data_IF_714326917219
#
_entry.id   IF_714326917219
#
_cell.length_a   1.000
_cell.length_b   1.000
_cell.length_c   1.000
_cell.angle_alpha   90.00
_cell.angle_beta   90.00
_cell.angle_gamma   90.00
#
_symmetry.space_group_name_H-M   'P 1'
#
loop_
_entity.id
_entity.type
_entity.pdbx_description
1 polymer ?
#
# COMPACT_ATOMS: atom_id res chain seq x y z
N UNK A 1 -18.50 -1.51 -19.96
CA UNK A 1 -17.84 -3.34 -19.43
C UNK A 1 -18.27 -3.16 -17.79
N UNK A 2 -17.97 -5.18 -17.87
CA UNK A 2 -18.02 -5.35 -16.93
C UNK A 2 -16.50 -5.72 -16.34
N UNK A 3 -16.27 -4.75 -15.31
CA UNK A 3 -14.68 -4.73 -14.70
C UNK A 3 -14.51 -5.64 -13.14
N UNK A 4 -14.08 -6.77 -13.05
CA UNK A 4 -13.16 -7.44 -11.78
C UNK A 4 -12.14 -6.88 -11.43
N UNK A 5 -11.97 -6.20 -10.55
CA UNK A 5 -10.96 -6.15 -9.80
C UNK A 5 -10.26 -7.23 -8.63
N UNK A 6 -8.98 -7.88 -8.91
CA UNK A 6 -9.01 -9.07 -7.65
C UNK A 6 -7.48 -9.00 -7.23
N UNK A 7 -7.87 -9.00 -6.05
CA UNK A 7 -6.51 -8.92 -4.42
C UNK A 7 -6.22 -10.68 -4.53
N UNK A 8 -5.25 -11.51 -5.22
CA UNK A 8 -4.99 -12.94 -5.09
C UNK A 8 -4.44 -12.63 -3.43
N UNK A 9 -5.14 -14.61 -3.56
CA UNK A 9 -4.41 -15.07 -2.10
C UNK A 9 -3.36 -16.03 -1.68
N UNK A 10 -2.07 -15.65 -2.07
CA UNK A 10 -0.97 -16.65 -2.18
C UNK A 10 -1.42 -17.88 -1.25
N UNK A 11 -1.67 -17.80 -0.51
CA UNK A 11 -1.88 -20.02 -0.21
C UNK A 11 -3.23 -20.38 -0.74
N UNK A 12 -3.84 -19.88 -1.40
CA UNK A 12 -4.44 -20.93 -2.36
C UNK A 12 -3.65 -21.38 -3.87
N UNK A 13 -2.19 -21.03 -4.12
CA UNK A 13 -1.82 -21.53 -5.31
C UNK A 13 -1.76 -22.72 -4.96
N UNK A 14 -1.50 -23.35 -6.51
CA UNK A 14 -1.58 -24.78 -6.73
C UNK A 14 -0.02 -25.39 -6.13
N UNK A 15 1.11 -24.47 -7.24
CA UNK A 15 2.52 -24.17 -6.24
C UNK A 15 2.41 -24.40 -4.97
N UNK A 16 2.09 -23.50 -4.19
CA UNK A 16 2.25 -22.92 -2.82
C UNK A 16 1.82 -23.88 -1.43
N UNK A 17 0.42 -24.09 -1.61
CA UNK A 17 -0.21 -25.30 -0.53
C UNK A 17 -0.56 -24.19 0.16
N UNK A 18 -1.37 -24.47 0.76
CA UNK A 18 -1.58 -24.02 2.18
C UNK A 18 -1.19 -24.85 3.54
N UNK A 19 -0.09 -24.10 3.91
CA UNK A 19 0.80 -24.74 4.93
C UNK A 19 0.89 -23.82 6.62
N UNK A 20 -0.72 -22.98 6.30
CA UNK A 20 -0.73 -22.23 7.52
C UNK A 20 -1.30 -23.30 8.36
N UNK A 21 -0.74 -23.06 9.74
CA UNK A 21 -1.47 -23.64 10.70
C UNK A 21 -3.01 -23.11 11.34
N UNK A 22 -3.61 -23.95 12.25
CA UNK A 22 -4.82 -23.52 12.36
C UNK A 22 -5.08 -22.14 13.24
N UNK A 23 -4.15 -21.59 13.56
CA UNK A 23 -4.26 -19.79 14.41
C UNK A 23 -4.39 -18.81 13.34
N UNK A 24 -3.42 -20.11 12.03
CA UNK A 24 -3.04 -18.26 10.87
C UNK A 24 -4.30 -18.34 9.42
N UNK A 25 -5.39 -19.44 10.01
CA UNK A 25 -5.95 -19.62 9.01
C UNK A 25 -7.73 -18.60 9.92
N UNK A 26 -7.43 -18.44 11.25
CA UNK A 26 -8.33 -17.85 11.65
C UNK A 26 -8.29 -16.25 11.60
N UNK A 27 -6.71 -16.09 12.06
CA UNK A 27 -6.61 -14.49 12.13
C UNK A 27 -6.34 -14.35 10.55
N UNK A 28 -5.90 -15.30 9.56
CA UNK A 28 -6.47 -14.45 8.03
C UNK A 28 -7.64 -13.75 7.46
N UNK A 29 -8.62 -15.14 8.38
CA UNK A 29 -10.22 -14.64 8.23
C UNK A 29 -10.75 -13.24 8.50
N UNK A 30 -9.75 -13.13 9.91
CA UNK A 30 -10.53 -12.11 10.96
C UNK A 30 -9.88 -10.93 10.32
N UNK A 31 -8.81 -10.83 8.35
CA UNK A 31 -8.33 -9.45 8.65
C UNK A 31 -8.88 -8.72 7.49
N UNK A 32 -9.88 -7.80 9.09
CA UNK A 32 -10.17 -6.67 8.70
C UNK A 32 -9.85 -5.73 9.18
N UNK A 33 -8.24 -6.12 8.78
CA UNK A 33 -7.45 -5.08 8.78
C UNK A 33 -6.91 -4.78 7.41
N UNK A 34 -6.88 -3.38 7.56
CA UNK A 34 -6.46 -2.66 6.54
C UNK A 34 -6.60 -2.89 5.01
N UNK A 35 -7.67 -2.74 4.31
CA UNK A 35 -7.77 -3.33 3.21
C UNK A 35 -6.92 -2.37 1.94
N UNK A 36 -6.45 -3.06 1.03
CA UNK A 36 -6.12 -2.00 -0.14
C UNK A 36 -6.48 -1.14 -0.63
N UNK A 37 -6.01 -0.09 -1.02
CA UNK A 37 -6.20 1.16 -1.71
C UNK A 37 -6.62 1.36 -3.23
N UNK A 38 -5.58 0.16 -3.51
CA UNK A 38 -5.16 0.85 -5.20
C UNK A 38 -6.73 0.09 -5.65
N UNK A 39 -7.78 -1.13 -5.86
CA UNK A 39 -8.67 -0.97 -6.20
C UNK A 39 -9.84 0.41 -6.02
N UNK A 40 -9.82 0.59 -4.77
CA UNK A 40 -11.04 1.58 -4.38
C UNK A 40 -10.43 2.91 -5.08
N UNK A 41 -9.09 3.00 -5.53
CA UNK A 41 -8.61 4.32 -5.86
C UNK A 41 -9.19 4.02 -7.61
N UNK A 42 -8.42 2.87 -8.13
CA UNK A 42 -8.77 2.43 -9.78
C UNK A 42 -10.62 2.66 -9.58
N UNK A 43 -11.45 2.50 -8.76
CA UNK A 43 -13.07 2.14 -8.85
C UNK A 43 -13.47 3.87 -9.33
N UNK A 44 -12.46 5.15 -8.22
CA UNK A 44 -13.15 6.21 -8.00
C UNK A 44 -12.18 7.08 -9.40
N UNK A 45 -11.35 6.30 -10.00
CA UNK A 45 -11.17 6.75 -11.51
C UNK A 45 -12.04 6.25 -12.60
N UNK A 46 -12.84 5.59 -12.93
CA UNK A 46 -13.13 4.49 -13.73
C UNK A 46 -14.52 5.42 -13.57
N UNK A 47 -14.53 5.36 -15.49
CA UNK A 47 -15.83 6.21 -15.98
C UNK A 47 -17.27 5.75 -14.75
N UNK A 48 -18.33 6.38 -14.78
CA UNK A 48 -19.90 5.66 -14.20
C UNK A 48 -20.25 4.97 -15.59
N UNK A 49 -19.61 4.53 -16.09
CA UNK A 49 -20.85 3.94 -17.62
C UNK A 49 -20.13 2.56 -17.32
N UNK A 50 -19.00 2.13 -16.39
CA UNK A 50 -18.58 0.70 -16.19
C UNK A 50 -18.95 0.07 -15.16
N UNK A 51 -19.37 -0.95 -15.17
CA UNK A 51 -19.70 -2.08 -13.99
C UNK A 51 -18.21 -2.22 -12.99
N UNK A 52 -18.68 -1.15 -12.11
CA UNK A 52 -16.64 -2.03 -11.30
C UNK A 52 -17.50 -3.72 -10.27
N UNK A 53 -16.54 -4.25 -10.01
CA UNK A 53 -16.70 -5.23 -9.00
C UNK A 53 -15.23 -5.77 -8.52
N UNK A 54 -15.17 -6.03 -7.13
CA UNK A 54 -13.90 -6.36 -6.81
C UNK A 54 -14.34 -7.68 -5.63
N UNK A 55 -13.23 -8.30 -5.79
CA UNK A 55 -13.04 -9.45 -5.05
C UNK A 55 -11.75 -9.69 -4.62
N UNK A 56 -11.85 -9.81 -2.98
CA UNK A 56 -10.54 -10.47 -2.24
C UNK A 56 -10.55 -11.63 -1.79
N UNK A 57 -9.57 -12.33 -2.56
CA UNK A 57 -9.52 -13.73 -2.51
C UNK A 57 -9.16 -14.25 -0.85
N UNK A 58 -8.51 -13.23 -0.01
CA UNK A 58 -8.45 -13.95 1.52
C UNK A 58 -10.05 -13.94 2.16
N UNK A 59 -10.58 -13.35 1.64
CA UNK A 59 -11.89 -13.21 1.83
C UNK A 59 -13.60 -14.01 1.41
N UNK A 60 -13.49 -14.29 0.24
CA UNK A 60 -14.28 -14.77 -0.84
C UNK A 60 -13.53 -15.37 -2.03
N UNK A 61 -14.55 -16.40 -2.33
CA UNK A 61 -14.18 -16.97 -3.72
C UNK A 61 -14.29 -16.22 -4.45
N UNK A 62 -13.37 -16.71 -5.49
CA UNK A 62 -13.52 -15.95 -7.36
C UNK A 62 -14.50 -16.84 -7.86
N UNK A 63 -15.38 -16.09 -8.62
CA UNK A 63 -16.54 -16.82 -9.38
C UNK A 63 -16.26 -17.21 -10.92
N UNK A 64 -15.86 -17.69 -11.23
CA UNK A 64 -14.70 -17.90 -12.79
C UNK A 64 -15.81 -18.17 -13.74
N UNK A 65 -17.03 -18.70 -13.84
CA UNK A 65 -18.09 -18.73 -14.35
C UNK A 65 -18.84 -17.02 -15.35
N UNK A 66 -18.46 -16.37 -13.73
CA UNK A 66 -19.19 -14.96 -14.18
C UNK A 66 -18.72 -14.53 -15.31
N UNK A 67 -18.89 -13.82 -16.38
CA UNK A 67 -18.26 -13.25 -17.48
C UNK A 67 -18.31 -11.80 -17.09
N UNK A 68 -16.69 -11.09 -17.75
CA UNK A 68 -15.98 -10.02 -17.30
C UNK A 68 -15.45 -9.16 -18.49
N UNK A 69 -15.73 -8.57 -18.94
CA UNK A 69 -14.75 -7.77 -20.58
C UNK A 69 -13.33 -7.34 -19.65
N UNK A 70 -13.09 -7.11 -18.50
CA UNK A 70 -11.96 -7.10 -18.16
C UNK A 70 -11.40 -7.31 -17.00
N UNK A 71 -10.63 -7.91 -16.40
CA UNK A 71 -10.08 -8.57 -15.18
C UNK A 71 -8.80 -7.78 -15.05
N UNK A 72 -9.00 -6.61 -13.40
CA UNK A 72 -7.52 -6.02 -13.43
C UNK A 72 -7.19 -6.52 -12.05
N UNK A 73 -5.45 -7.01 -12.03
CA UNK A 73 -5.33 -7.78 -11.10
C UNK A 73 -4.25 -7.34 -10.68
N UNK A 74 -3.69 -6.96 -9.48
CA UNK A 74 -2.39 -6.22 -8.51
C UNK A 74 -1.76 -7.28 -7.69
N UNK A 75 -0.47 -7.31 -7.77
CA UNK A 75 0.03 -8.31 -7.07
C UNK A 75 1.26 -8.11 -6.47
N UNK A 76 1.74 -8.24 -5.10
CA UNK A 76 3.15 -8.58 -4.77
C UNK A 76 4.24 -9.49 -4.87
N UNK A 77 5.02 -9.67 -4.98
CA UNK A 77 5.99 -10.60 -5.33
C UNK A 77 5.47 -12.27 -4.36
N UNK A 78 5.16 -12.41 -3.39
CA UNK A 78 5.03 -13.48 -2.60
C UNK A 78 3.27 -13.85 -3.05
N UNK A 79 2.20 -12.87 -4.07
CA UNK A 79 1.14 -13.16 -4.59
C UNK A 79 1.10 -13.20 -6.12
N UNK A 80 2.20 -12.74 -6.43
CA UNK A 80 2.32 -13.38 -7.97
C UNK A 80 1.67 -14.37 -8.88
N UNK A 81 2.08 -15.98 -8.79
CA UNK A 81 1.95 -17.08 -8.85
C UNK A 81 0.44 -17.00 -8.59
N UNK A 82 -0.23 -16.90 -7.62
CA UNK A 82 -1.72 -17.22 -7.64
C UNK A 82 -2.00 -16.26 -8.62
N UNK A 83 -1.63 -14.80 -8.87
CA UNK A 83 -2.30 -13.89 -9.80
C UNK A 83 -2.09 -14.31 -11.42
N UNK A 84 -0.99 -15.00 -11.42
CA UNK A 84 -0.67 -15.60 -12.85
C UNK A 84 -1.90 -16.78 -12.91
N UNK A 85 -2.29 -18.10 -12.02
CA UNK A 85 -2.94 -19.05 -11.85
C UNK A 85 -4.44 -18.02 -12.23
N UNK A 86 -4.74 -16.95 -11.46
CA UNK A 86 -6.01 -16.20 -11.88
C UNK A 86 -6.43 -15.55 -13.40
N UNK A 87 -5.38 -15.04 -13.97
CA UNK A 87 -5.04 -14.54 -15.11
C UNK A 87 -5.35 -15.38 -15.92
N UNK A 88 -4.66 -16.55 -16.04
CA UNK A 88 -4.55 -17.98 -17.30
C UNK A 88 -6.08 -18.47 -17.27
N UNK A 89 -6.96 -18.50 -16.23
CA UNK A 89 -8.29 -19.08 -15.82
C UNK A 89 -8.77 -18.11 -16.55
N UNK A 90 -8.89 -16.58 -16.09
CA UNK A 90 -9.85 -15.90 -17.20
C UNK A 90 -9.31 -15.20 -18.95
N UNK A 91 -8.21 -15.64 -18.86
CA UNK A 91 -7.90 -15.28 -20.32
C UNK A 91 -8.58 -16.60 -21.03
N UNK A 92 -8.32 -18.09 -20.51
CA UNK A 92 -9.03 -19.32 -20.99
C UNK A 92 -10.48 -19.52 -21.83
N UNK A 93 -11.02 -18.25 -20.92
CA UNK A 93 -12.89 -18.24 -20.91
C UNK A 93 -12.91 -16.27 -21.55
N UNK A 94 -11.77 -16.23 -22.21
CA UNK A 94 -11.67 -15.06 -22.81
C UNK A 94 -12.06 -13.38 -22.81
N UNK A 95 -11.78 -13.41 -20.98
CA UNK A 95 -11.92 -12.19 -20.21
C UNK A 95 -10.13 -11.62 -20.77
N UNK A 96 -10.47 -10.20 -20.89
CA UNK A 96 -9.16 -9.25 -21.34
C UNK A 96 -8.64 -9.01 -19.74
N UNK A 97 -6.98 -9.51 -19.26
CA UNK A 97 -6.11 -9.28 -18.32
C UNK A 97 -5.17 -8.10 -17.89
N UNK A 98 -5.63 -7.36 -17.21
CA UNK A 98 -4.68 -6.73 -16.64
C UNK A 98 -3.95 -6.61 -15.77
N UNK A 99 -2.52 -7.18 -15.75
CA UNK A 99 -1.95 -7.12 -13.93
C UNK A 99 -1.29 -5.61 -13.91
N UNK A 100 -1.32 -5.52 -13.10
CA UNK A 100 -0.30 -4.48 -12.25
C UNK A 100 0.07 -4.78 -10.83
N UNK A 101 0.99 -3.42 -10.59
CA UNK A 101 1.14 -3.60 -8.94
C UNK A 101 2.79 -3.41 -8.95
N UNK A 102 2.93 -4.03 -7.67
CA UNK A 102 5.11 -3.76 -7.54
C UNK A 102 6.12 -5.33 -8.28
N UNK A 103 5.08 -5.79 -8.26
CA UNK A 103 5.68 -7.32 -9.16
C UNK A 103 5.69 -7.50 -10.48
N UNK A 104 4.82 -6.52 -10.95
CA UNK A 104 4.32 -6.59 -13.04
C UNK A 104 5.46 -5.03 -13.08
N UNK A 105 5.35 -4.58 -11.81
CA UNK A 105 6.20 -3.30 -12.51
C UNK A 105 7.69 -3.49 -12.30
N UNK A 106 7.90 -4.36 -11.55
CA UNK A 106 9.59 -4.98 -11.43
C UNK A 106 9.71 -5.72 -12.70
N UNK A 107 9.34 -6.78 -12.77
CA UNK A 107 9.43 -7.58 -14.17
C UNK A 107 8.06 -8.00 -15.08
N UNK A 108 7.97 -6.64 -16.11
CA UNK A 108 7.15 -6.35 -17.06
C UNK A 108 6.65 -8.03 -18.01
N UNK A 109 7.76 -8.14 -18.11
CA UNK A 109 8.08 -9.65 -19.29
C UNK A 109 7.52 -10.69 -19.13
N UNK A 110 7.78 -10.92 -17.83
CA UNK A 110 7.16 -12.42 -17.33
C UNK A 110 5.88 -11.96 -16.89
N UNK A 111 5.65 -10.71 -16.26
CA UNK A 111 3.98 -10.55 -15.57
C UNK A 111 3.03 -10.70 -17.69
N UNK A 112 3.71 -10.29 -18.43
CA UNK A 112 3.27 -10.48 -20.04
C UNK A 112 2.63 -11.48 -20.37
N UNK A 113 3.30 -12.92 -19.98
CA UNK A 113 3.20 -14.06 -20.43
C UNK A 113 1.87 -14.23 -19.96
N UNK A 114 1.13 -14.18 -18.82
CA UNK A 114 0.05 -14.20 -18.15
C UNK A 114 -1.21 -13.10 -18.47
N UNK A 115 -0.73 -11.94 -19.25
CA UNK A 115 -1.84 -10.90 -19.26
C UNK A 115 -1.64 -10.40 -20.57
N UNK A 116 -3.15 -9.84 -21.27
CA UNK A 116 -3.33 -9.51 -22.52
C UNK A 116 -2.23 -7.56 -22.35
N UNK A 117 -2.67 -7.05 -21.08
CA UNK A 117 -1.46 -6.09 -21.07
C UNK A 117 -1.19 -5.80 -19.54
N UNK A 118 0.29 -5.05 -19.06
CA UNK A 118 0.66 -4.99 -18.05
C UNK A 118 0.55 -3.45 -18.06
N UNK A 119 0.51 -2.97 -16.36
CA UNK A 119 0.51 -1.68 -16.28
C UNK A 119 1.67 -1.91 -15.17
N UNK A 120 2.73 -0.51 -15.48
CA UNK A 120 3.80 -0.48 -15.15
C UNK A 120 4.04 1.20 -14.32
N UNK A 121 3.82 1.12 -12.91
CA UNK A 121 3.86 2.32 -12.25
C UNK A 121 2.65 2.53 -11.91
N UNK A 122 1.84 3.48 -10.95
CA UNK A 122 0.81 4.20 -10.78
C UNK A 122 -0.64 3.91 -12.06
N UNK A 123 -1.22 2.98 -11.55
CA UNK A 123 -2.42 2.81 -12.58
C UNK A 123 -3.18 4.42 -12.97
N UNK A 124 -3.63 4.92 -11.63
CA UNK A 124 -4.57 6.29 -11.85
C UNK A 124 -4.42 7.02 -13.39
N UNK A 125 -3.22 7.63 -13.28
CA UNK A 125 -2.74 8.74 -14.16
C UNK A 125 -2.85 7.92 -15.97
N UNK A 126 -3.13 6.77 -16.13
CA UNK A 126 -3.35 5.87 -17.48
C UNK A 126 -4.39 5.30 -17.45
N UNK A 127 -5.12 4.78 -16.14
CA UNK A 127 -6.23 4.45 -16.50
C UNK A 127 -7.35 3.89 -17.55
N UNK A 128 -7.63 5.57 -17.48
CA UNK A 128 -8.60 5.94 -18.41
C UNK A 128 -8.47 5.76 -19.86
N UNK A 129 -6.57 6.07 -20.17
CA UNK A 129 -6.36 5.10 -21.61
C UNK A 129 -6.62 4.24 -21.70
N UNK A 130 -6.23 2.91 -20.93
CA UNK A 130 -6.43 1.73 -21.27
C UNK A 130 -7.72 1.50 -21.26
N UNK A 131 -8.87 1.70 -20.43
CA UNK A 131 -10.08 1.41 -20.47
C UNK A 131 -10.72 1.94 -22.26
N UNK A 132 -10.10 2.82 -22.76
CA UNK A 132 -10.35 3.99 -23.97
C UNK A 132 -9.49 2.71 -25.07
N UNK A 133 -8.74 2.36 -24.79
CA UNK A 133 -8.04 1.61 -25.72
C UNK A 133 -8.84 0.10 -25.81
N UNK A 134 -9.01 -0.34 -24.78
CA UNK A 134 -9.66 -1.82 -24.71
C UNK A 134 -11.24 -1.30 -25.69
N UNK A 135 -11.86 -0.20 -24.91
CA UNK A 135 -13.19 -0.14 -25.56
C UNK A 135 -13.30 -0.04 -27.49
N UNK A 136 -11.79 0.45 -28.01
CA UNK A 136 -11.96 0.72 -29.29
C UNK A 136 -11.04 -0.80 -29.74
N UNK A 137 -10.84 -1.83 -29.18
CA UNK A 137 -9.87 -3.24 -29.41
C UNK A 137 -8.44 -2.75 -29.76
N UNK A 138 -7.86 -1.87 -29.16
CA UNK A 138 -6.60 -1.06 -29.51
C UNK A 138 -5.72 -1.58 -28.22
N UNK A 139 -6.13 -2.55 -27.34
CA UNK A 139 -5.21 -2.17 -25.93
C UNK A 139 -4.02 -2.83 -26.22
N UNK A 140 -2.89 -2.07 -25.72
CA UNK A 140 -1.63 -2.36 -25.58
C UNK A 140 -0.86 -3.14 -24.47
N UNK A 141 0.35 -3.92 -25.36
CA UNK A 141 0.72 -4.80 -24.67
C UNK A 141 1.21 -4.26 -22.79
N UNK A 142 2.06 -2.94 -23.11
CA UNK A 142 2.28 -2.46 -21.72
C UNK A 142 1.85 -0.81 -21.73
N UNK A 143 1.27 -0.61 -20.33
CA UNK A 143 1.23 1.02 -19.89
C UNK A 143 1.85 1.52 -18.90
N UNK A 144 2.99 2.04 -19.67
CA UNK A 144 3.93 3.12 -18.68
C UNK A 144 3.57 4.33 -18.51
N UNK A 145 3.54 4.76 -16.75
CA UNK A 145 3.08 6.09 -16.56
C UNK A 145 4.61 6.87 -16.23
N UNK A 146 4.53 7.60 -17.67
CA UNK A 146 6.14 8.81 -17.62
C UNK A 146 5.94 9.49 -16.84
N UNK A 147 5.15 10.27 -15.59
CA UNK A 147 5.18 11.06 -14.69
C UNK A 147 4.60 10.29 -13.60
N UNK A 148 4.85 10.59 -12.34
CA UNK A 148 3.63 10.32 -11.74
C UNK A 148 2.73 11.40 -11.32
N UNK A 149 1.40 10.35 -11.47
CA UNK A 149 0.14 10.92 -11.75
C UNK A 149 0.32 12.37 -9.94
N UNK A 150 -0.75 13.44 -10.07
CA UNK A 150 -0.24 14.65 -9.32
C UNK A 150 -1.41 13.92 -8.25
N UNK A 151 -1.22 14.15 -6.73
CA UNK A 151 -2.19 13.80 -5.91
C UNK A 151 -3.39 14.95 -5.72
N UNK A 152 -3.20 15.59 -6.17
CA UNK A 152 -4.10 17.30 -6.26
C UNK A 152 -5.60 16.73 -6.58
N UNK A 153 -5.24 16.08 -8.09
CA UNK A 153 -6.51 15.82 -8.25
C UNK A 153 -7.03 15.05 -8.43
N UNK A 154 -6.78 13.29 -7.84
CA UNK A 154 -6.95 12.38 -7.62
C UNK A 154 -8.19 12.85 -6.23
N UNK A 155 -9.78 11.96 -7.02
CA UNK A 155 -10.73 11.41 -5.75
C UNK A 155 -10.06 10.98 -4.83
N UNK A 156 -11.17 10.97 -3.60
CA UNK A 156 -11.62 9.72 -2.78
C UNK A 156 -11.36 8.59 -2.84
N UNK A 157 -11.04 7.62 -2.73
CA UNK A 157 -11.24 5.95 -3.20
C UNK A 157 -12.49 5.58 -2.57
N UNK A 158 -12.87 4.72 -3.82
CA UNK A 158 -14.22 4.32 -3.73
C UNK A 158 -14.74 3.30 -2.79
N UNK A 159 -14.43 3.49 -1.75
CA UNK A 159 -14.49 2.28 -0.30
C UNK A 159 -15.85 1.33 -0.42
N UNK A 160 -17.01 1.25 -1.61
CA UNK A 160 -17.95 0.57 -1.44
C UNK A 160 -17.72 -0.59 -2.35
N UNK A 161 -16.73 -0.63 -3.06
CA UNK A 161 -16.64 -2.19 -3.72
C UNK A 161 -15.61 -2.50 -2.41
N UNK A 162 -15.32 -2.62 -1.71
CA UNK A 162 -14.69 -3.26 -0.57
C UNK A 162 -15.91 -3.84 0.26
N UNK A 163 -16.62 -5.13 -0.60
CA UNK A 163 -17.79 -5.61 0.16
C UNK A 163 -17.49 -6.74 1.37
N UNK A 164 -16.94 -6.19 2.86
CA UNK A 164 -16.58 -6.84 3.58
C UNK A 164 -16.23 -6.03 4.95
N UNK A 165 -16.52 -6.59 6.11
CA UNK A 165 -16.49 -5.87 7.20
C UNK A 165 -14.70 -5.42 7.60
N UNK A 166 -15.02 -3.85 7.83
CA UNK A 166 -13.53 -3.28 7.89
C UNK A 166 -13.37 -2.90 9.05
N UNK A 167 -12.21 -3.30 10.08
CA UNK A 167 -12.09 -2.57 11.83
C UNK A 167 -10.76 -1.44 11.44
N UNK A 168 -10.29 -1.54 10.47
CA UNK A 168 -8.96 -0.40 10.33
C UNK A 168 -9.20 -0.33 9.07
N UNK A 169 -9.58 1.64 8.75
CA UNK A 169 -9.10 1.85 7.35
C UNK A 169 -7.89 2.40 6.89
N UNK A 170 -7.96 2.37 5.39
CA UNK A 170 -6.89 2.69 5.06
C UNK A 170 -6.92 4.11 4.68
N UNK A 171 -5.84 5.36 4.43
CA UNK A 171 -5.90 6.53 3.96
C UNK A 171 -4.41 7.22 4.00
N UNK A 172 -4.17 7.54 2.38
CA UNK A 172 -2.72 7.43 2.23
C UNK A 172 -2.69 9.27 2.02
N UNK A 173 -2.31 9.96 2.63
CA UNK A 173 -1.72 11.91 2.45
C UNK A 173 -0.58 11.88 1.45
N UNK A 174 0.43 11.29 1.34
CA UNK A 174 1.28 11.29 0.50
C UNK A 174 1.90 9.79 -0.36
N UNK A 175 2.61 9.95 -1.15
CA UNK A 175 3.43 9.42 -2.12
C UNK A 175 4.79 9.42 -2.53
N UNK A 176 5.48 8.17 -2.35
CA UNK A 176 7.00 8.61 -2.71
C UNK A 176 8.24 8.55 -1.81
N UNK A 177 9.08 8.32 -1.90
CA UNK A 177 10.43 8.28 -0.90
C UNK A 177 11.59 8.94 -0.95
N UNK A 178 12.18 9.64 -1.01
CA UNK A 178 13.36 9.66 -1.54
C UNK A 178 14.42 9.49 -1.33
N UNK A 179 14.49 8.12 0.53
CA UNK A 179 15.61 7.65 0.18
C UNK A 179 15.84 6.24 -0.74
N UNK A 180 17.07 5.91 -0.70
CA UNK A 180 17.37 4.65 -1.36
C UNK A 180 17.53 3.18 -0.39
N UNK A 181 17.00 3.25 0.01
CA UNK A 181 17.16 1.74 0.72
C UNK A 181 17.31 0.36 -0.01
N UNK A 182 18.30 -0.08 0.08
CA UNK A 182 18.85 -1.04 -0.88
C UNK A 182 17.44 -2.03 -0.85
N UNK A 183 16.68 -2.86 -0.33
CA UNK A 183 15.55 -3.71 -0.34
C UNK A 183 14.24 -3.10 -0.61
N UNK A 184 14.10 -1.59 -0.17
CA UNK A 184 12.75 -1.14 -0.63
C UNK A 184 12.39 -0.89 -1.95
N UNK A 185 11.27 -1.37 -2.24
CA UNK A 185 10.33 -1.38 -3.72
C UNK A 185 10.46 0.04 -3.88
N UNK A 186 9.81 0.92 -3.09
CA UNK A 186 9.18 2.39 -3.17
C UNK A 186 10.65 2.84 -3.78
N UNK A 187 11.81 3.45 -2.85
CA UNK A 187 13.23 4.10 -3.17
C UNK A 187 13.94 3.39 -4.58
N UNK A 188 13.19 2.45 -5.33
CA UNK A 188 14.15 1.47 -6.16
C UNK A 188 13.29 1.25 -7.11
N UNK A 189 11.42 1.84 -7.22
CA UNK A 189 10.82 1.79 -8.43
C UNK A 189 10.87 2.64 -9.06
N UNK A 190 10.10 3.04 -10.20
CA UNK A 190 10.14 4.29 -11.27
C UNK A 190 8.98 5.15 -10.51
N UNK A 191 9.79 6.26 -10.79
CA UNK A 191 9.20 7.59 -10.01
C UNK A 191 8.66 6.94 -8.30
N UNK A 192 9.40 6.55 -7.51
CA UNK A 192 9.07 6.28 -6.18
C UNK A 192 9.58 6.35 -5.16
N UNK A 193 10.53 7.37 -5.73
CA UNK A 193 11.31 8.53 -5.19
C UNK A 193 10.69 10.01 -5.20
N UNK A 194 10.07 10.41 -6.05
CA UNK A 194 9.23 11.63 -6.32
C UNK A 194 8.23 11.33 -5.26
N UNK A 195 8.88 12.15 -3.85
CA UNK A 195 7.56 12.67 -3.08
C UNK A 195 6.74 13.43 -3.42
N UNK A 196 5.13 13.58 -3.13
CA UNK A 196 3.98 14.18 -3.32
C UNK A 196 3.12 14.09 -2.18
N UNK A 197 2.62 14.99 -1.75
CA UNK A 197 1.61 15.03 -0.80
C UNK A 197 0.30 15.72 -1.68
N UNK A 198 -0.95 15.59 -1.07
CA UNK A 198 -2.05 15.83 -1.29
C UNK A 198 -2.59 16.78 -0.31
N UNK A 199 -3.57 17.52 -0.88
CA UNK A 199 -3.88 18.64 0.30
C UNK A 199 -4.68 18.70 1.35
N UNK A 200 -3.76 19.09 2.45
CA UNK A 200 -4.51 18.61 3.60
C UNK A 200 -6.28 18.43 4.18
N UNK A 201 -7.17 19.07 3.57
CA UNK A 201 -8.08 19.76 3.41
C UNK A 201 -9.33 18.14 2.95
N UNK A 202 -8.60 17.89 1.76
CA UNK A 202 -8.91 16.39 0.88
C UNK A 202 -8.70 15.25 1.87
N UNK A 203 -7.67 15.30 2.66
CA UNK A 203 -7.09 14.13 3.42
C UNK A 203 -8.15 13.94 4.83
N UNK A 204 -8.25 15.46 5.20
CA UNK A 204 -9.53 15.53 5.96
C UNK A 204 -10.67 15.12 5.98
N UNK A 205 -10.87 15.75 4.73
CA UNK A 205 -12.51 15.38 4.18
C UNK A 205 -12.45 13.92 3.40
N UNK A 206 -12.13 13.43 3.15
CA UNK A 206 -11.40 11.92 3.24
C UNK A 206 -11.93 11.26 4.27
N UNK A 207 -11.13 11.46 5.45
CA UNK A 207 -11.30 10.71 6.63
C UNK A 207 -12.66 11.17 7.24
N UNK A 208 -13.03 11.87 7.11
CA UNK A 208 -14.93 12.57 8.11
C UNK A 208 -15.58 11.24 7.29
N UNK A 209 -15.79 10.57 6.01
CA UNK A 209 -16.54 9.90 5.37
C UNK A 209 -16.50 8.53 5.73
N UNK A 210 -15.36 7.95 6.44
CA UNK A 210 -14.77 6.94 6.74
C UNK A 210 -15.50 6.59 7.89
N UNK A 211 -15.65 5.19 8.13
CA UNK A 211 -16.77 5.16 8.97
C UNK A 211 -15.99 4.97 10.37
N UNK A 212 -14.69 3.86 10.17
CA UNK A 212 -14.01 3.22 11.21
C UNK A 212 -13.50 4.33 12.22
N UNK A 213 -13.34 3.97 13.37
CA UNK A 213 -13.06 5.19 14.30
C UNK A 213 -11.22 4.63 14.41
N UNK A 214 -10.63 3.98 14.09
CA UNK A 214 -9.29 3.49 13.99
C UNK A 214 -8.70 3.64 12.37
N UNK A 215 -8.19 4.28 11.63
CA UNK A 215 -7.24 4.70 10.88
C UNK A 215 -6.11 4.83 10.69
N UNK A 216 -5.53 3.70 9.29
CA UNK A 216 -4.29 3.57 9.26
C UNK A 216 -3.29 4.13 8.19
N UNK A 217 -1.96 5.30 8.93
CA UNK A 217 -1.99 6.05 6.94
C UNK A 217 -0.81 5.32 6.18
N UNK A 218 -1.21 4.93 5.21
CA UNK A 218 0.08 4.27 4.23
C UNK A 218 1.18 5.15 3.55
N UNK A 219 1.22 6.14 4.12
CA UNK A 219 2.20 6.85 3.67
C UNK A 219 3.43 5.97 3.75
N UNK A 220 4.53 6.01 2.62
CA UNK A 220 5.76 5.56 3.40
C UNK A 220 6.63 6.20 4.49
N UNK A 221 6.34 7.62 4.64
CA UNK A 221 6.70 7.51 6.09
C UNK A 221 6.06 9.38 6.13
N UNK A 222 5.27 9.64 7.32
CA UNK A 222 4.96 10.94 7.42
C UNK A 222 6.16 12.20 8.27
N UNK A 223 7.53 10.97 8.86
CA UNK A 223 8.30 11.83 8.65
C UNK A 223 9.15 12.59 7.62
N UNK A 224 8.75 12.38 6.64
CA UNK A 224 9.91 13.01 5.28
C UNK A 224 9.69 14.36 4.83
N UNK A 225 8.23 15.13 5.26
CA UNK A 225 7.85 16.24 5.38
C UNK A 225 7.58 16.60 6.62
N UNK A 226 8.09 16.65 7.76
CA UNK A 226 7.51 17.19 9.06
C UNK A 226 6.44 18.48 9.20
N UNK A 227 6.59 19.63 8.64
CA UNK A 227 5.78 21.10 8.61
C UNK A 227 4.82 19.94 7.82
N UNK A 228 4.63 19.75 6.85
CA UNK A 228 3.15 18.94 5.97
C UNK A 228 2.55 17.74 7.43
N UNK A 229 3.26 17.17 7.99
CA UNK A 229 2.39 16.05 9.00
C UNK A 229 2.14 17.01 10.51
N UNK A 230 2.92 18.18 10.71
CA UNK A 230 2.52 18.65 11.53
C UNK A 230 0.94 19.56 10.88
N UNK A 231 1.21 20.29 9.92
CA UNK A 231 -0.18 20.64 9.71
C UNK A 231 -1.57 19.63 9.09
N UNK A 232 -1.46 18.97 8.92
CA UNK A 232 -2.06 17.80 8.79
C UNK A 232 -2.36 17.27 10.29
N UNK A 233 -1.73 17.12 11.39
CA UNK A 233 -1.95 16.61 12.58
C UNK A 233 -3.48 17.91 13.49
N UNK A 234 -2.77 19.30 12.77
CA UNK A 234 -3.51 20.22 13.83
C UNK A 234 -4.95 20.32 12.67
N UNK A 235 -4.99 20.21 12.19
CA UNK A 235 -6.33 19.83 11.19
C UNK A 235 -7.29 18.60 11.58
N UNK A 236 -6.23 17.40 11.83
CA UNK A 236 -6.98 16.31 12.89
C UNK A 236 -7.52 16.73 13.87
N UNK A 237 -6.76 17.32 14.70
CA UNK A 237 -6.88 17.30 15.89
C UNK A 237 -8.50 18.34 16.35
N UNK A 238 -8.73 18.97 15.10
CA UNK A 238 -9.31 20.32 15.07
C UNK A 238 -10.96 19.44 14.43
N UNK A 239 -10.77 18.91 13.16
CA UNK A 239 -11.63 18.67 12.69
C UNK A 239 -12.34 17.03 12.43
N UNK A 240 -11.21 16.03 12.91
CA UNK A 240 -11.67 14.26 13.59
C UNK A 240 -11.78 14.75 14.63
N UNK A 241 -12.70 13.21 14.82
CA UNK A 241 -12.54 12.40 16.25
C UNK A 241 -12.29 10.84 15.80
N UNK A 242 -11.12 10.82 15.41
CA UNK A 242 -10.54 9.52 15.55
C UNK A 242 -8.75 9.07 16.26
N UNK A 243 -8.94 7.70 15.48
CA UNK A 243 -7.72 7.52 15.98
C UNK A 243 -6.45 6.77 15.29
N UNK A 244 -5.29 7.27 15.15
CA UNK A 244 -4.38 7.10 14.13
C UNK A 244 -3.48 6.36 14.19
N UNK A 245 -2.56 5.68 13.60
CA UNK A 245 -1.94 5.18 12.92
C UNK A 245 -0.12 5.20 11.98
N UNK A 246 0.21 5.91 12.34
CA UNK A 246 1.74 6.55 11.73
C UNK A 246 2.64 5.43 11.47
N UNK A 247 3.47 5.74 10.30
CA UNK A 247 4.83 5.32 9.96
C UNK A 247 5.58 6.36 9.62
N UNK A 248 6.72 6.32 10.13
CA UNK A 248 7.94 7.47 10.37
C UNK A 248 9.26 6.38 11.01
N UNK A 249 10.45 7.50 10.40
CA UNK A 249 11.71 7.43 11.18
C UNK A 249 12.01 7.94 12.24
N UNK A 250 12.89 6.58 13.08
CA UNK A 250 12.85 6.74 14.59
C UNK A 250 13.34 8.14 14.44
N UNK A 251 14.59 8.92 13.81
CA UNK A 251 15.80 9.30 14.32
C UNK A 251 15.31 10.95 14.36
N UNK A 252 14.06 11.03 12.89
CA UNK A 252 13.13 12.27 13.51
C UNK A 252 12.28 12.48 14.64
N UNK A 253 11.80 11.38 14.75
CA UNK A 253 10.89 10.98 16.38
C UNK A 253 11.38 11.70 17.23
N UNK A 254 12.51 11.10 16.98
CA UNK A 254 13.69 11.13 18.36
C UNK A 254 14.23 13.25 18.39
N UNK A 255 14.01 13.69 17.75
CA UNK A 255 14.78 15.14 17.39
C UNK A 255 13.42 16.11 17.56
N UNK A 256 12.28 15.88 16.99
CA UNK A 256 11.31 16.22 17.02
C UNK A 256 10.21 16.40 17.76
N UNK A 257 10.60 16.96 19.00
CA UNK A 257 9.53 16.78 20.49
C UNK A 257 7.90 17.89 19.42
N UNK A 258 7.63 18.60 19.04
CA UNK A 258 6.64 19.02 18.72
C UNK A 258 6.08 18.53 17.57
N UNK A 259 6.67 17.65 16.83
CA UNK A 259 5.81 16.64 15.95
C UNK A 259 5.17 15.35 16.53
N UNK A 260 5.76 14.63 17.70
CA UNK A 260 5.72 13.88 18.57
C UNK A 260 4.31 14.58 19.78
N UNK A 261 4.27 15.67 20.03
CA UNK A 261 3.13 16.54 21.18
C UNK A 261 1.50 16.39 19.30
N UNK A 262 1.79 16.74 18.56
CA UNK A 262 0.89 17.26 17.63
C UNK A 262 0.45 15.82 17.20
N UNK A 263 0.81 14.84 17.20
CA UNK A 263 0.51 13.58 16.65
C UNK A 263 -0.02 13.18 17.51
N UNK A 264 -0.14 13.56 18.94
CA UNK A 264 -0.55 12.47 20.26
C UNK A 264 -1.72 13.33 20.35
N UNK A 265 -2.05 14.64 20.04
CA UNK A 265 -2.78 15.16 20.23
C UNK A 265 -4.30 15.56 18.88
N UNK A 266 -3.93 15.21 18.03
CA UNK A 266 -4.69 14.86 16.68
C UNK A 266 -5.08 13.38 16.92
N UNK A 267 -4.34 12.39 17.84
CA UNK A 267 -5.43 10.95 17.99
C UNK A 267 -4.49 9.85 18.06
N UNK A 268 -3.37 10.21 17.65
CA UNK A 268 -2.25 8.93 17.19
C UNK A 268 -1.79 8.41 18.08
N UNK A 269 -1.79 7.21 18.26
CA UNK A 269 -1.88 5.99 19.19
C UNK A 269 -0.43 5.24 19.15
N UNK A 270 -0.28 4.90 17.74
CA UNK A 270 0.92 3.80 17.40
C UNK A 270 1.84 4.78 16.51
N UNK A 271 2.97 4.78 16.81
CA UNK A 271 3.98 4.94 15.39
C UNK A 271 4.52 3.59 14.78
N UNK A 272 4.66 3.13 13.74
CA UNK A 272 5.42 2.19 12.77
C UNK A 272 6.30 2.51 12.67
N UNK A 273 7.48 1.84 12.74
CA UNK A 273 8.79 1.92 12.66
C UNK A 273 9.32 0.86 12.00
N UNK A 274 10.36 1.34 10.97
CA UNK A 274 11.65 0.50 9.99
C UNK A 274 12.44 0.21 11.34
N UNK A 275 12.90 -0.61 12.38
CA UNK A 275 14.44 -0.14 13.03
C UNK A 275 15.38 -0.76 11.66
N UNK A 276 15.16 -1.77 11.02
CA UNK A 276 15.47 -2.81 10.59
C UNK A 276 16.66 -3.61 11.02
N UNK A 277 17.34 -3.24 11.86
CA UNK A 277 18.71 -3.77 12.28
C UNK A 277 18.94 -3.23 13.89
N UNK A 278 19.62 -4.07 14.58
CA UNK A 278 20.47 -3.49 16.05
C UNK A 278 21.86 -2.85 15.20
N UNK A 279 22.74 -3.73 14.04
CA UNK A 279 23.52 -3.56 13.79
C UNK A 279 23.54 -2.24 12.74
N UNK A 280 24.66 -1.04 13.39
CA UNK A 280 24.90 0.08 12.56
C UNK A 280 25.66 -0.33 11.36
N UNK A 281 26.54 -1.56 10.98
CA UNK A 281 27.06 -1.80 9.82
C UNK A 281 25.73 -2.60 8.75
N UNK A 282 25.22 -3.27 9.57
CA UNK A 282 23.83 -3.84 8.60
C UNK A 282 22.83 -2.73 8.07
N UNK A 283 22.91 -1.65 8.69
CA UNK A 283 22.01 -0.66 8.42
C UNK A 283 22.39 0.40 7.23
N UNK A 284 23.97 0.31 7.17
CA UNK A 284 24.94 1.52 6.24
C UNK A 284 24.65 0.48 5.06
N UNK A 285 24.99 -1.17 4.94
CA UNK A 285 25.54 -2.10 3.59
C UNK A 285 23.84 -1.63 2.95
N UNK A 286 22.88 -1.64 3.62
CA UNK A 286 21.19 -1.69 2.82
C UNK A 286 20.72 0.00 2.92
N UNK A 287 22.09 1.07 3.12
CA UNK A 287 21.71 2.42 3.02
C UNK A 287 20.40 2.71 3.86
N UNK A 288 20.08 2.48 4.55
CA UNK A 288 19.28 2.57 6.03
C UNK A 288 19.98 3.66 6.50
N UNK A 289 20.30 5.01 6.19
CA UNK A 289 21.06 6.14 6.82
C UNK A 289 20.30 6.88 7.68
N UNK A 290 19.19 6.77 7.38
CA UNK A 290 18.10 7.73 8.36
C UNK A 290 17.75 6.94 9.87
N UNK A 291 18.79 5.65 10.01
CA UNK A 291 18.45 5.16 11.41
C UNK A 291 20.04 5.22 11.95
N UNK A 292 20.22 5.53 13.25
CA UNK A 292 21.00 5.63 14.71
C UNK A 292 20.87 4.97 15.52
N UNK A 293 21.39 3.41 15.74
CA UNK A 293 21.28 2.72 16.55
C UNK A 293 21.38 2.84 18.02
N UNK A 294 22.13 4.13 18.36
CA UNK A 294 22.43 4.77 19.48
C UNK A 294 21.21 5.60 19.80
N UNK A 295 20.21 5.71 18.98
CA UNK A 295 19.67 6.40 19.00
C UNK A 295 18.04 5.76 19.63
N UNK A 296 17.99 4.50 19.11
CA UNK A 296 16.56 3.98 19.59
C UNK A 296 15.94 3.90 20.81
N UNK A 297 17.00 3.85 21.87
CA UNK A 297 16.55 3.76 23.06
C UNK A 297 15.89 5.17 23.66
N UNK A 298 16.47 5.93 23.27
CA UNK A 298 15.98 7.61 23.37
C UNK A 298 14.66 7.89 22.69
N UNK A 299 14.79 7.04 21.47
CA UNK A 299 13.48 7.40 20.66
C UNK A 299 12.35 6.98 21.22
N UNK A 300 12.60 5.47 21.39
CA UNK A 300 11.47 4.79 21.82
C UNK A 300 10.72 5.38 23.12
N UNK A 301 11.55 5.57 23.96
CA UNK A 301 11.05 6.22 25.49
C UNK A 301 10.28 7.64 25.21
N UNK A 302 10.85 8.16 24.31
CA UNK A 302 10.14 10.15 24.47
C UNK A 302 8.63 9.52 23.80
N UNK A 303 8.34 8.29 22.75
CA UNK A 303 7.46 8.15 22.18
C UNK A 303 6.37 7.71 23.50
N UNK A 304 7.11 6.88 23.92
CA UNK A 304 5.84 6.18 25.23
C UNK A 304 6.32 7.50 26.25
N UNK A 305 6.83 8.18 26.31
CA UNK A 305 6.26 9.54 27.32
C UNK A 305 5.38 10.47 26.67
N UNK A 306 5.11 10.34 25.32
CA UNK A 306 3.66 11.03 24.58
C UNK A 306 2.54 10.19 24.83
N UNK A 307 2.76 8.83 25.48
CA UNK A 307 1.18 7.83 25.42
C UNK A 307 1.20 7.36 23.89
N UNK A 308 2.09 7.34 23.22
CA UNK A 308 2.04 6.18 22.10
C UNK A 308 2.88 5.04 22.22
N UNK A 309 2.49 4.15 20.99
CA UNK A 309 2.77 2.40 21.12
C UNK A 309 3.70 3.05 19.80
N UNK A 310 5.01 2.18 20.18
CA UNK A 310 5.96 1.83 18.44
C UNK A 310 5.77 0.25 18.22
N UNK A 311 5.58 0.26 17.05
CA UNK A 311 5.21 -1.18 16.33
C UNK A 311 7.04 -1.31 16.21
N UNK A 312 7.40 -1.54 15.98
CA UNK A 312 8.92 -1.84 15.44
C UNK A 312 8.46 -3.49 14.15
N UNK A 313 9.29 -2.61 12.90
CA UNK A 313 9.90 -3.71 12.15
C UNK A 313 11.18 -3.99 12.08
N UNK A 314 11.60 -5.07 12.22
CA UNK A 314 13.21 -5.97 12.35
C UNK A 314 13.23 -6.91 11.23
N UNK A 315 14.38 -6.59 9.96
CA UNK A 315 14.89 -7.77 9.12
C UNK A 315 16.35 -8.09 9.88
N UNK A 316 16.64 -9.82 9.27
CA UNK A 316 17.21 -10.57 9.76
C UNK A 316 18.28 -11.23 8.74
N UNK A 317 19.19 -11.61 8.37
CA UNK A 317 19.90 -12.27 7.43
C UNK A 317 20.84 -10.76 6.77
N UNK A 318 21.32 -9.99 6.79
CA UNK A 318 22.05 -8.84 6.75
C UNK A 318 23.20 -9.69 6.71
N UNK A 319 24.20 -9.77 5.51
CA UNK A 319 25.92 -9.68 5.75
C UNK A 319 26.33 -9.53 6.83
N UNK A 320 25.96 -8.71 7.45
CA UNK A 320 26.68 -7.92 8.66
C UNK A 320 26.16 -8.61 9.73
N UNK A 321 25.11 -9.19 9.60
CA UNK A 321 24.85 -9.65 11.14
C UNK A 321 25.35 -10.70 11.51
N UNK A 322 25.69 -10.90 13.23
CA UNK A 322 26.53 -11.52 13.87
C UNK A 322 25.66 -12.37 14.40
N UNK A 323 25.87 -13.70 15.38
CA UNK A 323 24.71 -14.83 15.88
C UNK A 323 24.50 -13.37 17.41
N UNK A 324 24.71 -12.80 17.47
CA UNK A 324 24.44 -11.84 18.86
C UNK A 324 23.19 -10.54 18.21
N UNK A 325 22.85 -11.26 16.95
CA UNK A 325 22.01 -10.18 16.65
C UNK A 325 20.24 -10.34 17.24
N UNK A 326 20.35 -11.44 17.85
CA UNK A 326 18.83 -11.62 18.70
C UNK A 326 19.23 -11.23 20.27
#
# INVERSE_FOLDING_TARGET
MNILFVHPNPDLSKTGGDKRGFFHKVIGKMNVLCPPLTFPMLSAVTPRKHKVEMVDECHQKIDFEKNYDLVGITAMTHEIIRAYEIADEFRKRGAKVVIGGPHASALPEEAKQHADSVVIGEAEGIWFKLLEDLENGRLKSFYFQKKPPDLTGLPAPDRNILNRLILVNGVQSSRGCPYRCKYCFVGNSTHGRVFRKRPVEYVTGEIKRVRQKLINFYDTSMTIDTEYTKTLCKALKEEVNKKFIFLGNINTLCKDDELLKLSREAGCIQWNIGFESISQESLREVNKNTNKVKEYYKAVKKIHDHGMFVHGFFMFGFDHDKRTIF
#
